data_IF_822356711807
#
_entry.id   IF_822356711807
#
_cell.length_a   1.000
_cell.length_b   1.000
_cell.length_c   1.000
_cell.angle_alpha   90.00
_cell.angle_beta   90.00
_cell.angle_gamma   90.00
#
_symmetry.space_group_name_H-M   'P 1'
#
loop_
_entity.id
_entity.type
_entity.pdbx_description
1 polymer ?
#
# COMPACT_ATOMS: atom_id res chain seq x y z
N UNK A 1 -19.73 -0.66 14.11
CA UNK A 1 -20.75 -2.08 13.60
C UNK A 1 -20.81 -1.53 12.19
N UNK A 2 -20.06 -2.18 11.38
CA UNK A 2 -20.15 -2.14 9.56
C UNK A 2 -21.71 -1.78 9.03
N UNK A 3 -21.86 -1.42 9.00
CA UNK A 3 -23.63 -1.08 8.49
C UNK A 3 -23.48 -1.66 6.97
N UNK A 4 -24.74 -2.15 6.27
CA UNK A 4 -24.95 -2.70 5.45
C UNK A 4 -23.69 -1.98 4.35
N UNK A 5 -23.03 -2.22 3.42
CA UNK A 5 -22.85 -1.83 1.70
C UNK A 5 -24.00 -1.05 1.39
N UNK A 6 -24.02 0.01 0.82
CA UNK A 6 -25.00 0.57 -0.17
C UNK A 6 -24.61 0.19 -1.84
N UNK A 7 -25.38 0.34 -2.65
CA UNK A 7 -24.83 0.41 -4.21
C UNK A 7 -23.84 1.39 -4.15
N UNK A 8 -24.09 2.37 -3.94
CA UNK A 8 -23.58 3.68 -4.32
C UNK A 8 -21.82 2.90 -4.04
N UNK A 9 -21.49 2.99 -2.67
CA UNK A 9 -20.34 2.30 -1.95
C UNK A 9 -19.76 1.33 -2.57
N UNK A 10 -20.53 0.04 -3.57
CA UNK A 10 -19.72 -0.95 -3.91
C UNK A 10 -19.53 -0.47 -6.06
N UNK A 11 -20.57 0.79 -6.24
CA UNK A 11 -19.96 1.58 -7.53
C UNK A 11 -18.91 2.24 -7.57
N UNK A 12 -18.32 2.62 -5.66
CA UNK A 12 -17.02 3.59 -6.08
C UNK A 12 -16.11 2.54 -5.74
N UNK A 13 -16.34 1.48 -5.23
CA UNK A 13 -15.43 0.26 -4.98
C UNK A 13 -15.09 -0.21 -6.42
N UNK A 14 -16.24 -0.46 -7.38
CA UNK A 14 -15.47 -1.02 -8.99
C UNK A 14 -14.68 0.21 -9.26
N UNK A 15 -15.19 1.47 -9.50
CA UNK A 15 -14.69 2.72 -9.69
C UNK A 15 -12.71 2.86 -9.24
N UNK A 16 -12.79 2.44 -8.09
CA UNK A 16 -11.46 2.33 -7.85
C UNK A 16 -10.93 1.12 -8.32
N UNK A 17 -11.02 0.26 -7.93
CA UNK A 17 -11.38 -1.20 -8.96
C UNK A 17 -10.28 -0.94 -10.33
N UNK A 18 -11.46 -0.47 -11.32
CA UNK A 18 -11.19 0.26 -12.06
C UNK A 18 -10.03 0.58 -12.98
N UNK A 19 -9.80 2.06 -12.13
CA UNK A 19 -8.52 2.77 -12.21
C UNK A 19 -7.15 2.18 -12.07
N UNK A 20 -7.19 0.98 -11.09
CA UNK A 20 -6.44 0.54 -10.93
C UNK A 20 -5.73 -0.46 -11.54
N UNK A 21 -6.42 -0.67 -12.63
CA UNK A 21 -6.20 -1.09 -13.76
C UNK A 21 -5.55 -0.49 -15.21
N UNK A 22 -5.61 0.63 -14.84
CA UNK A 22 -4.74 1.73 -15.96
C UNK A 22 -3.50 1.34 -16.07
N UNK A 23 -3.47 0.96 -17.60
CA UNK A 23 -2.19 -0.17 -17.92
C UNK A 23 -0.86 1.00 -17.48
N UNK A 24 -0.85 2.16 -16.83
CA UNK A 24 1.02 2.39 -16.88
C UNK A 24 0.64 1.96 -15.26
N UNK A 25 -0.46 2.48 -14.55
CA UNK A 25 -0.31 1.59 -13.06
C UNK A 25 -0.37 0.46 -12.72
N UNK A 26 -0.82 -0.40 -14.30
CA UNK A 26 -0.56 -2.04 -13.72
C UNK A 26 0.77 -2.19 -13.66
N UNK A 27 1.45 -1.51 -14.84
CA UNK A 27 3.21 -1.58 -15.68
C UNK A 27 3.77 -1.16 -13.84
N UNK A 28 3.56 -0.27 -13.00
CA UNK A 28 3.97 0.43 -12.19
C UNK A 28 4.15 -0.03 -11.34
N UNK A 29 2.69 -1.15 -10.39
CA UNK A 29 2.72 -1.99 -9.49
C UNK A 29 3.70 -3.57 -9.78
N UNK A 30 3.82 -3.84 -11.08
CA UNK A 30 4.40 -4.90 -11.15
C UNK A 30 5.86 -4.62 -10.59
N UNK A 31 6.36 -3.48 -11.38
CA UNK A 31 7.71 -3.08 -10.84
C UNK A 31 7.77 -2.77 -9.59
N UNK A 32 6.71 -2.10 -9.09
CA UNK A 32 6.58 -1.68 -7.16
C UNK A 32 6.94 -2.83 -6.79
N UNK A 33 6.07 -4.06 -6.58
CA UNK A 33 6.29 -4.76 -5.99
C UNK A 33 7.41 -6.05 -6.26
N UNK A 34 8.28 -6.19 -7.41
CA UNK A 34 9.23 -6.90 -7.75
C UNK A 34 10.51 -5.55 -7.20
N UNK A 35 10.57 -4.98 -7.05
CA UNK A 35 11.99 -3.86 -7.09
C UNK A 35 11.84 -2.93 -5.87
N UNK A 36 10.78 -2.09 -5.04
CA UNK A 36 10.47 -1.56 -4.80
C UNK A 36 10.73 -1.80 -3.02
N UNK A 37 11.99 -2.84 -3.09
CA UNK A 37 12.80 -3.79 -1.93
C UNK A 37 13.56 -2.25 -0.50
N UNK A 38 12.93 -1.46 0.15
CA UNK A 38 13.28 -0.49 1.01
C UNK A 38 13.14 -0.44 2.26
N UNK A 39 14.85 -0.24 2.90
CA UNK A 39 14.65 -0.40 4.50
C UNK A 39 15.21 1.04 4.99
N UNK A 40 15.30 2.31 4.21
CA UNK A 40 15.68 3.32 4.55
C UNK A 40 15.05 4.02 3.68
N UNK A 41 15.23 6.03 3.59
CA UNK A 41 14.79 6.49 2.57
C UNK A 41 16.18 6.70 1.70
N UNK A 42 17.35 6.40 1.68
CA UNK A 42 18.10 6.65 0.97
C UNK A 42 18.08 5.49 0.38
N UNK A 43 17.41 4.11 0.26
CA UNK A 43 17.26 3.20 -0.34
C UNK A 43 16.09 3.52 -1.30
N UNK A 44 15.37 4.02 -0.97
CA UNK A 44 14.29 5.18 -1.68
C UNK A 44 14.52 5.50 -3.04
N UNK A 45 15.53 6.46 -2.37
CA UNK A 45 15.79 7.80 -3.23
C UNK A 45 16.60 7.07 -4.11
N UNK A 46 17.43 5.60 -4.20
CA UNK A 46 18.67 5.16 -4.82
C UNK A 46 17.75 4.15 -6.00
N UNK A 47 16.79 3.54 -5.45
CA UNK A 47 15.55 2.26 -5.74
C UNK A 47 14.91 3.00 -6.60
N UNK A 48 14.24 4.50 -6.36
CA UNK A 48 13.23 5.11 -7.16
C UNK A 48 13.35 6.79 -6.71
N UNK A 49 14.77 7.19 -7.51
CA UNK A 49 15.02 8.41 -8.02
C UNK A 49 13.68 9.72 -8.39
N UNK A 50 13.97 10.64 -7.13
CA UNK A 50 12.90 11.57 -7.91
C UNK A 50 13.46 11.69 -9.54
N UNK A 51 12.31 11.93 -10.11
CA UNK A 51 11.99 12.48 -11.70
C UNK A 51 13.04 11.15 -12.39
N UNK A 52 12.72 10.26 -12.12
CA UNK A 52 12.87 9.02 -13.07
C UNK A 52 11.88 8.01 -13.58
N UNK A 53 11.86 7.06 -14.17
CA UNK A 53 10.84 6.61 -14.17
C UNK A 53 10.63 5.83 -13.06
N UNK A 54 11.31 4.94 -12.30
CA UNK A 54 11.13 4.52 -11.17
C UNK A 54 10.43 4.85 -10.27
N UNK A 55 10.83 6.00 -10.15
CA UNK A 55 10.15 7.13 -9.41
C UNK A 55 8.93 7.26 -9.62
N UNK A 56 8.55 7.94 -10.58
CA UNK A 56 7.16 8.00 -11.42
C UNK A 56 6.15 6.25 -11.01
N UNK A 57 6.96 5.35 -11.27
CA UNK A 57 6.45 4.18 -10.72
C UNK A 57 5.87 3.97 -9.05
N UNK A 58 6.77 4.32 -8.37
CA UNK A 58 6.39 4.45 -7.06
C UNK A 58 5.44 5.23 -6.67
N UNK A 59 5.57 6.80 -7.18
CA UNK A 59 4.69 7.72 -6.67
C UNK A 59 3.32 7.31 -6.75
N UNK A 60 3.34 6.60 -8.27
CA UNK A 60 1.80 6.49 -9.00
C UNK A 60 1.40 5.29 -8.32
N UNK A 61 1.78 3.85 -7.62
CA UNK A 61 1.54 3.05 -6.76
C UNK A 61 1.34 3.54 -5.35
N UNK A 62 2.10 4.01 -4.53
CA UNK A 62 1.66 5.20 -3.26
C UNK A 62 0.68 6.28 -3.19
N UNK A 63 0.79 7.08 -4.55
CA UNK A 63 -0.64 7.89 -4.48
C UNK A 63 -1.93 7.38 -5.11
N UNK A 64 -1.60 6.46 -5.81
CA UNK A 64 -3.02 5.60 -5.84
C UNK A 64 -3.29 4.91 -4.47
N UNK A 65 -2.86 4.48 -3.82
CA UNK A 65 -3.20 3.68 -2.65
C UNK A 65 -3.83 4.58 -1.65
N UNK A 66 -2.94 5.61 -1.24
CA UNK A 66 -2.85 6.60 -0.51
C UNK A 66 -4.57 7.89 -0.84
N UNK A 67 -4.96 7.56 -2.12
CA UNK A 67 -6.10 7.88 -2.49
C UNK A 67 -7.21 7.19 -2.10
N UNK A 68 -6.95 6.03 -2.58
CA UNK A 68 -8.27 4.94 -1.87
C UNK A 68 -8.19 4.68 -0.40
N UNK A 69 -7.36 4.79 0.14
CA UNK A 69 -7.34 4.62 1.55
C UNK A 69 -7.65 6.14 2.03
N UNK A 70 -8.06 7.06 1.43
CA UNK A 70 -8.42 7.93 2.32
C UNK A 70 -9.84 8.29 2.00
N UNK A 71 -10.87 7.51 0.75
CA UNK A 71 -12.04 7.36 0.80
C UNK A 71 -12.31 6.01 1.71
N UNK A 72 -11.47 5.46 2.02
CA UNK A 72 -11.79 4.55 3.08
C UNK A 72 -11.87 4.84 4.74
N UNK A 73 -11.25 6.01 4.39
CA UNK A 73 -10.97 6.71 6.03
C UNK A 73 -12.45 8.05 6.30
N UNK A 74 -12.72 8.09 4.93
CA UNK A 74 -14.22 9.22 5.01
C UNK A 74 -15.60 8.49 4.95
N UNK A 75 -15.81 7.23 5.17
CA UNK A 75 -16.08 6.34 4.92
C UNK A 75 -16.98 6.40 3.45
N UNK A 76 -16.62 6.93 2.60
CA UNK A 76 -17.07 6.10 1.48
C UNK A 76 -17.03 4.80 0.79
N UNK A 77 -15.96 4.23 0.89
CA UNK A 77 -15.76 3.21 0.78
C UNK A 77 -16.30 2.05 2.24
N UNK A 78 -16.88 1.21 2.17
CA UNK A 78 -17.10 0.28 2.80
C UNK A 78 -15.99 -0.57 3.21
N UNK A 79 -15.81 -0.67 4.90
CA UNK A 79 -14.82 -1.50 5.17
C UNK A 79 -14.46 -2.61 4.85
N UNK A 80 -15.32 -3.59 5.35
CA UNK A 80 -15.01 -4.97 5.05
C UNK A 80 -15.29 -5.52 3.62
N UNK A 81 -15.99 -4.85 3.04
CA UNK A 81 -15.92 -4.80 0.99
C UNK A 81 -14.39 -4.62 1.10
N UNK A 82 -13.86 -3.24 1.39
CA UNK A 82 -12.36 -2.90 1.16
C UNK A 82 -11.91 -3.82 1.46
N UNK A 83 -11.44 -4.29 2.41
CA UNK A 83 -10.26 -5.20 3.19
C UNK A 83 -10.76 -6.38 2.39
N UNK A 84 -11.79 -6.83 2.22
CA UNK A 84 -12.01 -8.46 1.02
C UNK A 84 -11.43 -7.76 0.70
N UNK A 85 -11.44 -7.29 -0.82
CA UNK A 85 -11.57 -7.08 -2.54
C UNK A 85 -9.77 -5.94 -2.58
N UNK A 86 -9.39 -5.68 -1.69
CA UNK A 86 -8.19 -4.68 -2.18
C UNK A 86 -7.15 -4.76 -0.63
N UNK A 87 -7.09 -6.14 -1.01
CA UNK A 87 -5.63 -6.18 0.49
C UNK A 87 -4.26 -5.55 -0.17
N UNK A 88 -4.10 -5.29 -1.12
CA UNK A 88 -2.73 -5.21 -1.71
C UNK A 88 -2.34 -3.29 -1.08
N UNK A 89 -3.14 -2.34 -0.83
CA UNK A 89 -2.91 -1.63 -0.11
C UNK A 89 -1.83 -1.94 1.30
N UNK A 90 -2.07 -2.66 1.71
CA UNK A 90 -1.79 -3.17 3.03
C UNK A 90 0.12 -3.49 2.62
N UNK A 91 -0.19 -4.62 1.72
CA UNK A 91 1.44 -4.81 1.18
C UNK A 91 2.16 -3.57 0.53
N UNK A 92 1.67 -2.47 0.08
CA UNK A 92 2.17 -1.38 -0.56
C UNK A 92 2.83 -0.77 0.88
N UNK A 93 2.03 -0.70 1.88
CA UNK A 93 2.02 -0.07 3.29
C UNK A 93 3.34 -0.29 4.01
N UNK A 94 3.58 -2.14 4.01
CA UNK A 94 4.87 -2.56 4.17
C UNK A 94 5.94 -2.31 3.86
N UNK A 95 5.71 -1.93 2.42
CA UNK A 95 7.18 -1.95 1.74
C UNK A 95 7.41 -0.37 1.77
N UNK A 96 6.67 0.63 1.97
CA UNK A 96 7.09 2.13 2.43
C UNK A 96 7.29 2.32 3.32
N UNK A 97 6.41 1.72 4.71
CA UNK A 97 6.73 2.13 6.24
C UNK A 97 7.81 2.16 6.53
N UNK A 98 9.06 1.55 6.33
CA UNK A 98 10.38 1.94 6.91
C UNK A 98 11.10 3.50 6.45
N UNK A 99 10.26 3.55 5.07
CA UNK A 99 10.25 5.39 4.62
C UNK A 99 9.96 6.28 5.05
N UNK A 100 8.62 6.44 5.76
CA UNK A 100 7.81 7.10 6.56
C UNK A 100 8.17 8.07 7.00
N UNK A 101 8.55 7.96 8.81
CA UNK A 101 9.45 8.61 9.14
C UNK A 101 10.42 9.65 8.88
N UNK A 102 11.47 8.78 8.36
CA UNK A 102 12.56 9.95 7.52
C UNK A 102 12.13 10.45 6.53
N UNK A 103 11.46 10.32 5.50
CA UNK A 103 10.65 10.87 4.80
C UNK A 103 9.47 12.57 5.25
N UNK A 104 8.83 12.15 6.12
CA UNK A 104 8.22 13.03 6.85
C UNK A 104 8.88 14.18 7.22
N UNK A 105 9.93 13.31 7.81
CA UNK A 105 11.04 14.31 8.58
C UNK A 105 11.51 15.23 7.69
N UNK A 106 12.72 14.99 6.99
CA UNK A 106 12.85 15.54 5.45
C UNK A 106 12.48 16.36 4.73
N UNK A 107 11.08 16.16 4.05
CA UNK A 107 10.22 16.99 3.48
C UNK A 107 9.24 17.70 4.44
N UNK A 108 9.39 17.77 6.16
CA UNK A 108 8.59 18.74 6.65
C UNK A 108 6.59 17.88 6.13
N UNK A 109 6.81 16.70 5.40
CA UNK A 109 5.69 16.45 5.08
C UNK A 109 4.40 15.73 5.99
N UNK A 110 4.25 15.94 6.73
CA UNK A 110 3.50 15.47 7.85
C UNK A 110 2.39 14.38 7.39
N UNK A 111 2.23 14.71 6.67
CA UNK A 111 0.78 13.86 5.96
C UNK A 111 1.67 12.64 5.17
N UNK A 112 2.27 12.61 4.68
CA UNK A 112 3.10 11.31 3.80
C UNK A 112 2.25 9.91 4.55
N UNK A 113 1.57 9.43 3.21
CA UNK A 113 1.06 8.03 3.49
C UNK A 113 0.25 8.02 5.29
N UNK A 114 -0.17 8.96 5.28
CA UNK A 114 -0.94 8.96 6.43
C UNK A 114 -2.79 8.34 6.34
N UNK A 115 -3.22 8.32 5.16
CA UNK A 115 -4.32 7.41 5.12
C UNK A 115 -3.90 6.05 4.73
N UNK A 116 -3.17 5.68 4.09
CA UNK A 116 -2.56 4.39 4.22
C UNK A 116 -1.94 4.08 5.58
N UNK A 117 -1.05 4.42 6.04
CA UNK A 117 -1.34 4.15 7.67
C UNK A 117 -2.35 3.81 8.39
N UNK A 118 -3.11 5.04 8.50
CA UNK A 118 -4.33 4.33 9.17
C UNK A 118 -4.96 3.19 8.87
N UNK A 119 -5.38 3.14 7.75
CA UNK A 119 -5.60 1.41 6.66
C UNK A 119 -5.32 0.90 7.03
N UNK A 120 -4.08 0.39 6.84
CA UNK A 120 -2.94 -0.37 7.08
C UNK A 120 -3.50 -0.80 8.77
N UNK A 121 -3.25 0.03 9.67
CA UNK A 121 -3.32 -0.12 11.49
C UNK A 121 -4.72 -0.58 11.80
N UNK A 122 -5.86 -0.02 11.17
CA UNK A 122 -7.36 -0.70 10.73
C UNK A 122 -7.55 -2.23 10.53
N UNK A 123 -6.82 -2.74 8.94
CA UNK A 123 -6.72 -3.91 8.52
C UNK A 123 -6.24 -4.88 9.47
N UNK A 124 -5.08 -4.49 9.89
CA UNK A 124 -4.05 -5.26 10.75
C UNK A 124 -4.89 -6.21 11.87
N UNK A 125 -5.99 -4.92 12.54
CA UNK A 125 -6.58 -5.61 13.56
C UNK A 125 -7.64 -6.78 12.72
N UNK A 126 -8.62 -6.33 12.10
CA UNK A 126 -9.22 -7.09 11.01
C UNK A 126 -9.40 -8.30 10.76
N UNK A 127 -7.82 -8.53 10.03
CA UNK A 127 -7.62 -9.85 9.52
C UNK A 127 -7.03 -10.46 10.81
N UNK A 128 -6.52 -10.17 12.03
CA UNK A 128 -6.04 -10.70 13.10
C UNK A 128 -7.23 -11.51 13.77
N UNK A 129 -8.14 -10.54 13.66
CA UNK A 129 -9.47 -11.38 14.51
C UNK A 129 -10.55 -12.50 13.52
N UNK A 130 -9.92 -12.24 12.11
CA UNK A 130 -10.52 -13.34 11.54
C UNK A 130 -9.66 -14.48 10.67
N UNK A 131 -8.29 -14.13 10.55
CA UNK A 131 -6.95 -14.91 10.15
C UNK A 131 -5.96 -14.78 11.29
N UNK A 132 -6.24 -15.72 12.37
CA UNK A 132 -4.75 -15.13 13.20
C UNK A 132 -3.64 -15.49 12.77
N UNK A 133 -2.71 -15.02 13.03
CA UNK A 133 -1.24 -15.11 12.49
C UNK A 133 -0.95 -15.25 10.92
N UNK A 134 -1.95 -14.68 10.13
CA UNK A 134 -2.07 -14.40 8.59
C UNK A 134 -1.12 -13.35 8.46
N UNK A 135 -0.78 -12.00 9.02
CA UNK A 135 0.09 -10.74 8.74
C UNK A 135 1.56 -11.43 9.27
N UNK A 136 1.74 -12.18 10.15
CA UNK A 136 3.34 -12.61 11.18
C UNK A 136 3.62 -13.44 10.02
N UNK A 137 2.72 -14.29 9.17
CA UNK A 137 2.85 -15.38 8.30
C UNK A 137 3.44 -14.79 6.74
N UNK A 138 3.00 -13.66 6.64
CA UNK A 138 3.53 -12.75 5.12
C UNK A 138 4.41 -12.09 5.71
N UNK A 139 4.96 -11.49 6.39
CA UNK A 139 5.98 -10.39 7.01
C UNK A 139 7.27 -11.63 7.02
N UNK A 140 7.18 -12.59 7.62
CA UNK A 140 8.27 -13.89 7.23
C UNK A 140 8.39 -14.27 6.03
N UNK A 141 7.35 -14.87 5.75
CA UNK A 141 6.89 -14.63 3.79
C UNK A 141 8.11 -13.35 2.93
N UNK A 142 7.37 -12.18 3.27
CA UNK A 142 8.47 -11.40 2.91
C UNK A 142 9.37 -11.23 2.96
N UNK A 143 10.59 -11.25 4.79
CA UNK A 143 11.08 -11.47 5.01
C UNK A 143 12.33 -12.59 4.35
N UNK A 144 12.01 -13.58 4.07
CA UNK A 144 12.66 -14.73 3.00
C UNK A 144 12.65 -14.70 1.89
N UNK A 145 11.98 -13.79 1.11
CA UNK A 145 11.91 -13.64 -0.21
C UNK A 145 12.80 -12.43 -0.35
N UNK A 146 13.06 -11.32 0.66
CA UNK A 146 14.40 -10.30 0.59
C UNK A 146 15.38 -10.85 0.41
N UNK A 147 15.72 -11.97 1.53
CA UNK A 147 16.89 -13.04 1.49
C UNK A 147 17.82 -13.40 0.34
N UNK A 148 16.79 -14.56 0.02
CA UNK A 148 16.75 -14.59 -1.43
C UNK A 148 17.28 -13.95 -2.67
N UNK A 149 16.66 -12.88 -2.80
CA UNK A 149 16.61 -11.77 -3.98
C UNK A 149 18.10 -11.33 -3.82
N UNK A 150 18.72 -11.09 -2.32
CA UNK A 150 20.05 -10.86 -1.82
C UNK A 150 21.01 -11.92 -2.17
N UNK A 151 21.16 -12.76 -1.65
CA UNK A 151 22.03 -13.96 -2.69
C UNK A 151 21.76 -13.81 -3.40
N UNK A 152 21.01 -13.69 -4.99
CA UNK A 152 20.82 -13.95 -6.30
C UNK A 152 21.25 -12.59 -7.11
N UNK A 153 21.70 -11.42 -6.46
CA UNK A 153 22.31 -10.45 -6.99
C UNK A 153 23.76 -10.13 -6.49
#
# INVERSE_FOLDING_TARGET
>A
MSTKPTHEQAQLHLQVYDQRREAKLRQARDWFFKNYQVTSLDDAMRIAPMGSETGAFASMVISYWEQACALLNYDLLHEDLFFETSGEFFGVWEMVKPVVPAFRERFVAKTFCANLEKAAQRYEKWIESRSPGHIAAMREFMKQMRAQSAKAA
#
